data_IF_963091770855
#
_entry.id   IF_963091770855
#
_cell.length_a   1.000
_cell.length_b   1.000
_cell.length_c   1.000
_cell.angle_alpha   90.00
_cell.angle_beta   90.00
_cell.angle_gamma   90.00
#
_symmetry.space_group_name_H-M   'P 1'
#
loop_
_entity.id
_entity.type
_entity.pdbx_description
1 polymer ?
#
# COMPACT_ATOMS: atom_id res chain seq x y z
N UNK A 1 7.33 -34.02 -5.15
CA UNK A 1 8.89 -34.13 -5.99
C UNK A 1 9.92 -34.30 -4.86
N UNK A 2 10.27 -35.96 -4.37
CA UNK A 2 11.23 -36.18 -3.48
C UNK A 2 12.57 -35.72 -3.64
N UNK A 3 13.25 -34.85 -3.15
CA UNK A 3 14.87 -34.63 -3.28
C UNK A 3 14.89 -35.83 -2.55
N UNK A 4 15.04 -36.97 -3.27
CA UNK A 4 16.53 -38.24 -3.14
C UNK A 4 18.03 -37.27 -2.65
N UNK A 5 18.60 -37.14 -1.62
CA UNK A 5 20.15 -36.74 -1.51
C UNK A 5 20.44 -37.61 -2.63
N UNK A 6 21.13 -36.88 -3.82
CA UNK A 6 22.25 -37.57 -4.48
C UNK A 6 23.51 -36.85 -3.34
N UNK A 7 23.98 -37.50 -3.09
CA UNK A 7 25.47 -37.24 -2.27
C UNK A 7 26.79 -37.03 -3.38
N UNK A 8 26.34 -36.38 -4.34
CA UNK A 8 26.67 -35.61 -5.74
C UNK A 8 26.76 -34.48 -5.59
N UNK A 9 26.07 -33.58 -4.76
CA UNK A 9 26.73 -32.20 -4.61
C UNK A 9 27.49 -32.08 -3.76
N UNK A 10 28.60 -31.29 -4.16
CA UNK A 10 29.85 -30.66 -3.66
C UNK A 10 29.46 -29.14 -2.64
N UNK A 11 29.63 -29.90 -1.08
CA UNK A 11 28.70 -28.86 -0.41
C UNK A 11 29.69 -27.38 0.37
N UNK A 12 31.19 -27.95 -0.06
CA UNK A 12 32.27 -26.82 0.45
C UNK A 12 33.46 -27.11 -0.68
N UNK A 13 34.07 -25.83 -0.52
CA UNK A 13 35.37 -25.14 -1.47
C UNK A 13 36.45 -26.85 -1.32
N UNK A 14 36.70 -27.59 -0.52
CA UNK A 14 37.20 -28.70 -0.68
C UNK A 14 36.50 -29.71 -1.59
N UNK A 15 35.60 -29.83 -1.26
CA UNK A 15 35.06 -31.33 -2.44
C UNK A 15 35.37 -30.82 -3.61
N UNK A 16 34.82 -29.32 -4.00
CA UNK A 16 35.34 -28.95 -5.39
C UNK A 16 37.18 -28.84 -5.84
N UNK A 17 37.52 -28.62 -4.78
CA UNK A 17 39.61 -29.06 -5.00
C UNK A 17 39.98 -30.23 -5.39
N UNK A 18 38.97 -31.47 -4.81
CA UNK A 18 38.99 -32.80 -4.31
C UNK A 18 38.60 -33.76 -5.92
N UNK A 19 37.92 -32.67 -6.41
CA UNK A 19 37.54 -33.27 -7.93
C UNK A 19 38.25 -33.77 -9.07
N UNK A 20 38.73 -35.11 -9.26
CA UNK A 20 39.50 -35.70 -10.06
C UNK A 20 39.32 -35.27 -11.67
N UNK A 21 40.14 -35.00 -12.32
CA UNK A 21 40.22 -34.42 -13.93
C UNK A 21 40.28 -35.96 -15.01
N UNK A 22 41.44 -36.35 -14.04
CA UNK A 22 41.75 -37.14 -15.10
C UNK A 22 41.16 -38.65 -14.54
N UNK A 23 40.89 -39.80 -15.35
CA UNK A 23 40.64 -40.75 -14.93
C UNK A 23 41.11 -42.15 -15.88
N UNK A 24 42.51 -42.09 -15.44
CA UNK A 24 43.34 -43.08 -16.14
C UNK A 24 44.44 -43.60 -15.05
N UNK A 25 45.86 -44.07 -16.06
CA UNK A 25 47.28 -44.57 -15.68
C UNK A 25 48.00 -43.55 -15.44
N UNK A 26 47.99 -43.01 -14.82
CA UNK A 26 48.96 -42.06 -13.87
C UNK A 26 48.58 -41.27 -12.86
N UNK A 27 49.55 -40.29 -12.14
CA UNK A 27 49.21 -39.29 -11.24
C UNK A 27 47.24 -39.11 -11.31
N UNK A 28 47.17 -38.57 -10.62
CA UNK A 28 45.40 -38.41 -10.32
C UNK A 28 45.77 -36.37 -10.45
N UNK A 29 45.14 -35.79 -11.58
CA UNK A 29 45.19 -34.39 -11.56
C UNK A 29 43.98 -34.19 -11.03
N UNK A 30 44.04 -33.23 -10.09
CA UNK A 30 42.94 -32.79 -8.94
C UNK A 30 42.37 -31.25 -9.70
N UNK A 31 40.97 -31.01 -9.78
CA UNK A 31 40.31 -29.43 -10.45
C UNK A 31 41.44 -28.44 -9.44
N UNK A 32 42.09 -28.31 -8.43
CA UNK A 32 42.84 -27.28 -7.72
C UNK A 32 44.34 -27.80 -8.48
N UNK A 33 44.78 -28.23 -9.01
CA UNK A 33 46.25 -28.36 -9.94
C UNK A 33 45.51 -27.47 -11.10
N UNK A 34 44.58 -27.10 -11.59
CA UNK A 34 44.51 -26.53 -12.56
C UNK A 34 43.63 -25.12 -12.35
N UNK A 35 43.24 -25.37 -11.12
CA UNK A 35 42.28 -23.95 -11.43
C UNK A 35 41.95 -23.36 -10.11
N UNK A 36 42.25 -21.77 -9.52
CA UNK A 36 41.77 -21.12 -8.79
C UNK A 36 40.20 -21.42 -8.36
N UNK A 37 39.64 -22.08 -6.87
CA UNK A 37 38.33 -21.99 -6.78
C UNK A 37 37.68 -21.47 -5.16
N UNK A 38 37.00 -20.23 -5.62
CA UNK A 38 36.93 -19.68 -4.72
C UNK A 38 35.32 -19.02 -4.87
N UNK A 39 34.75 -18.72 -3.57
CA UNK A 39 33.52 -18.14 -3.65
C UNK A 39 33.73 -16.86 -3.77
N UNK A 40 32.97 -16.34 -5.27
CA UNK A 40 33.29 -15.06 -5.28
C UNK A 40 31.67 -14.86 -5.73
N UNK A 41 31.02 -13.40 -5.60
CA UNK A 41 30.34 -13.07 -6.17
C UNK A 41 29.76 -12.99 -7.37
N UNK A 42 28.48 -13.57 -8.01
CA UNK A 42 28.55 -13.34 -9.66
C UNK A 42 28.80 -11.54 -10.01
N UNK A 43 29.04 -11.65 -11.54
CA UNK A 43 29.64 -10.43 -12.20
C UNK A 43 28.54 -9.19 -11.98
N UNK A 44 29.36 -8.38 -11.19
CA UNK A 44 28.46 -7.33 -10.75
C UNK A 44 28.09 -6.52 -12.15
N UNK A 45 26.89 -6.74 -12.33
CA UNK A 45 26.24 -5.78 -13.55
C UNK A 45 25.85 -5.08 -12.82
N UNK A 46 25.55 -4.34 -12.14
CA UNK A 46 24.94 -3.27 -11.77
C UNK A 46 25.37 -2.89 -10.00
N UNK A 47 25.12 -1.95 -9.16
CA UNK A 47 25.59 -0.92 -7.94
C UNK A 47 24.01 -0.22 -7.51
N UNK A 48 23.72 -0.52 -6.84
CA UNK A 48 22.58 0.79 -6.14
C UNK A 48 23.06 1.75 -5.06
N UNK A 49 23.10 2.96 -5.06
CA UNK A 49 23.36 3.79 -4.24
C UNK A 49 21.98 4.56 -3.90
N UNK A 50 22.22 5.06 -2.40
CA UNK A 50 21.12 5.59 -1.72
C UNK A 50 22.09 6.48 -1.27
N UNK A 51 21.43 7.77 -1.60
CA UNK A 51 21.93 9.16 -0.99
C UNK A 51 23.44 9.51 -1.60
N UNK A 52 24.33 8.31 -2.17
CA UNK A 52 25.79 8.40 -2.32
C UNK A 52 26.39 7.60 -1.68
N UNK A 53 25.76 6.41 -1.27
CA UNK A 53 26.19 5.36 -0.47
C UNK A 53 25.82 4.06 -1.26
N UNK A 54 26.90 3.10 -1.37
CA UNK A 54 27.09 1.83 -1.62
C UNK A 54 25.53 0.74 -1.00
N UNK A 55 24.54 0.54 -1.69
CA UNK A 55 23.77 0.14 -0.76
C UNK A 55 22.92 -0.89 -1.88
N UNK A 56 22.37 -2.19 -1.31
CA UNK A 56 21.39 -3.20 -1.74
C UNK A 56 20.10 -2.64 -1.86
N UNK A 57 19.47 -3.21 -3.06
CA UNK A 57 18.11 -2.54 -3.01
C UNK A 57 17.31 -3.53 -3.34
N UNK A 58 16.38 -3.92 -2.23
CA UNK A 58 15.43 -5.01 -1.74
C UNK A 58 14.06 -4.33 -2.63
N UNK A 59 13.74 -4.40 -3.63
CA UNK A 59 12.19 -3.74 -4.19
C UNK A 59 11.06 -4.97 -2.92
N UNK A 60 9.90 -4.18 -3.00
CA UNK A 60 9.20 -5.00 -2.67
C UNK A 60 8.01 -4.46 -2.93
N UNK A 61 7.45 -5.72 -3.66
CA UNK A 61 6.13 -5.88 -4.53
C UNK A 61 5.14 -6.15 -3.62
N UNK A 62 3.93 -5.84 -3.54
CA UNK A 62 2.35 -6.34 -3.31
C UNK A 62 2.33 -7.05 -4.09
N UNK A 63 1.16 -8.11 -3.59
CA UNK A 63 0.26 -9.02 -4.38
C UNK A 63 -0.97 -7.55 -4.94
N UNK A 64 -1.57 -8.65 -5.61
CA UNK A 64 -2.53 -7.50 -6.42
C UNK A 64 -4.24 -7.47 -5.88
N UNK A 65 -4.30 -8.22 -4.95
CA UNK A 65 -5.21 -8.99 -3.57
C UNK A 65 -4.81 -7.97 -2.37
N UNK A 66 -3.18 -7.42 -1.98
CA UNK A 66 -3.27 -7.37 -1.01
C UNK A 66 -3.25 -5.35 -0.69
N UNK A 67 -3.62 -4.85 0.55
CA UNK A 67 -3.71 -3.61 0.58
C UNK A 67 -2.54 -2.91 0.42
N UNK A 68 -2.18 -1.66 0.21
CA UNK A 68 -0.56 -1.18 -0.17
C UNK A 68 -0.85 -0.49 1.57
N UNK A 69 -1.56 -0.27 2.47
CA UNK A 69 -1.25 0.43 3.37
C UNK A 69 -0.58 -1.05 4.85
N UNK A 70 -1.72 -2.02 4.42
CA UNK A 70 -1.43 -3.35 5.31
C UNK A 70 -0.16 -3.72 5.09
N UNK A 71 0.54 -4.03 3.56
CA UNK A 71 2.02 -4.25 2.92
C UNK A 71 2.87 -3.39 3.81
N UNK A 72 2.46 -2.13 3.66
CA UNK A 72 3.66 -1.55 4.05
C UNK A 72 4.09 -0.96 6.04
N UNK A 73 2.64 -1.71 6.86
CA UNK A 73 2.79 -1.84 7.71
C UNK A 73 3.50 -2.79 8.17
N UNK A 74 3.07 -3.96 7.82
CA UNK A 74 3.85 -5.46 7.63
C UNK A 74 5.43 -4.92 7.48
N UNK A 75 5.86 -4.51 6.43
CA UNK A 75 7.03 -4.48 6.02
C UNK A 75 7.87 -3.30 7.13
N UNK A 76 7.45 -2.00 7.57
CA UNK A 76 7.26 -1.50 8.64
C UNK A 76 7.93 -2.42 10.29
N UNK A 77 6.90 -3.13 10.60
CA UNK A 77 7.21 -4.31 11.71
C UNK A 77 8.32 -4.83 11.40
N UNK A 78 8.48 -5.56 10.09
CA UNK A 78 9.29 -6.11 9.94
C UNK A 78 11.04 -5.90 10.29
N UNK A 79 10.95 -4.27 9.53
CA UNK A 79 12.87 -3.37 9.80
C UNK A 79 12.68 -3.92 11.25
N UNK A 80 12.37 -3.75 12.15
CA UNK A 80 13.43 -4.12 13.50
C UNK A 80 13.97 -5.48 13.53
N UNK A 81 13.43 -6.35 12.85
CA UNK A 81 13.35 -8.25 12.89
C UNK A 81 14.48 -8.28 11.87
N UNK A 82 14.36 -7.50 10.77
CA UNK A 82 15.49 -7.60 9.49
C UNK A 82 16.92 -7.37 10.12
N UNK A 83 16.80 -5.83 11.14
CA UNK A 83 18.22 -4.99 11.69
C UNK A 83 18.76 -6.29 12.69
N UNK A 84 17.68 -6.70 13.45
CA UNK A 84 18.55 -7.46 14.32
C UNK A 84 19.27 -8.85 14.28
N UNK A 85 18.76 -9.08 12.53
CA UNK A 85 19.30 -10.41 12.06
C UNK A 85 20.73 -10.18 11.19
N UNK A 86 21.01 -9.02 11.28
CA UNK A 86 21.94 -8.92 10.21
C UNK A 86 23.37 -7.52 11.34
N UNK A 87 24.70 -7.91 11.07
CA UNK A 87 25.85 -7.05 11.89
C UNK A 87 25.36 -5.36 12.00
N UNK A 88 26.02 -4.74 13.07
CA UNK A 88 25.21 -3.59 13.36
C UNK A 88 25.97 -2.42 12.14
N UNK A 89 26.98 -2.91 11.67
CA UNK A 89 27.49 -2.20 10.61
C UNK A 89 27.00 -1.82 9.04
N UNK A 90 25.62 -2.92 9.00
CA UNK A 90 24.88 -2.82 7.95
C UNK A 90 23.21 -1.96 8.31
N UNK A 91 23.01 -1.03 8.14
CA UNK A 91 21.68 0.05 8.47
C UNK A 91 20.66 -0.49 6.91
N UNK A 92 19.45 -1.06 7.72
CA UNK A 92 18.50 -0.90 7.16
C UNK A 92 17.60 -0.11 6.76
N UNK A 93 17.31 0.46 5.88
CA UNK A 93 16.42 1.95 6.30
C UNK A 93 15.55 1.90 5.08
N UNK A 94 14.42 2.16 4.98
CA UNK A 94 12.97 2.82 3.80
C UNK A 94 13.75 3.72 2.93
N UNK A 95 13.86 3.52 1.48
CA UNK A 95 14.30 3.97 0.84
C UNK A 95 13.29 4.73 0.04
N UNK A 96 11.88 4.02 -0.15
CA UNK A 96 10.66 4.52 -1.22
C UNK A 96 9.70 4.32 -0.42
N UNK A 97 8.64 4.85 -0.30
CA UNK A 97 7.53 4.89 0.86
C UNK A 97 6.25 5.30 0.06
N UNK A 98 5.42 4.45 -1.25
CA UNK A 98 4.33 4.77 -2.08
C UNK A 98 3.30 4.93 -0.85
N UNK A 99 2.99 4.64 0.59
CA UNK A 99 1.91 4.37 1.03
C UNK A 99 2.01 5.89 1.51
N UNK A 100 2.77 6.60 1.73
CA UNK A 100 3.27 7.76 2.31
C UNK A 100 1.51 8.90 1.39
N UNK A 101 1.78 8.27 -0.08
CA UNK A 101 0.78 8.97 -0.86
C UNK A 101 -0.16 8.99 -0.57
N UNK A 102 -0.57 7.07 -0.28
CA UNK A 102 -1.73 6.86 0.16
C UNK A 102 -2.96 7.15 1.20
N UNK A 103 -1.80 7.32 2.10
CA UNK A 103 -2.16 8.21 3.84
C UNK A 103 -2.53 9.59 3.30
N UNK A 104 -1.73 9.91 2.64
CA UNK A 104 -2.18 12.04 2.17
C UNK A 104 -3.16 11.79 1.65
N UNK A 105 -3.44 10.84 0.85
CA UNK A 105 -5.20 11.14 -0.16
C UNK A 105 -6.61 10.91 0.70
N UNK A 106 -5.95 9.90 1.83
CA UNK A 106 -7.06 9.39 2.54
C UNK A 106 -7.25 10.38 3.49
N UNK A 107 -6.40 11.35 3.87
CA UNK A 107 -6.52 12.53 4.98
C UNK A 107 -7.43 13.80 4.08
N UNK A 108 -6.50 13.70 2.93
CA UNK A 108 -7.46 14.75 1.95
C UNK A 108 -9.07 14.39 1.81
N UNK A 109 -9.00 13.40 1.14
CA UNK A 109 -10.77 12.86 1.28
C UNK A 109 -11.37 13.34 2.30
N UNK A 110 -10.73 12.76 3.51
CA UNK A 110 -11.36 13.07 4.80
C UNK A 110 -11.64 14.99 5.13
N UNK A 111 -10.68 15.52 5.00
CA UNK A 111 -10.53 17.20 4.92
C UNK A 111 -11.32 18.14 3.64
N UNK A 112 -11.17 17.46 3.29
CA UNK A 112 -12.30 18.17 1.40
C UNK A 112 -13.74 17.73 2.21
N UNK A 113 -14.18 16.35 2.08
CA UNK A 113 -15.24 16.39 2.78
C UNK A 113 -15.67 16.29 4.21
N UNK A 114 -15.13 16.96 5.27
CA UNK A 114 -15.04 17.74 6.38
C UNK A 114 -15.22 19.05 6.68
N UNK A 115 -14.52 19.61 5.23
CA UNK A 115 -15.06 20.87 5.00
C UNK A 115 -15.89 21.12 3.98
N UNK A 116 -16.45 20.25 3.18
CA UNK A 116 -17.70 20.23 2.16
C UNK A 116 -18.85 20.46 2.87
N UNK A 117 -18.81 19.46 4.57
CA UNK A 117 -19.85 19.22 5.39
C UNK A 117 -19.87 20.62 6.43
N UNK A 118 -18.73 20.96 6.45
CA UNK A 118 -19.10 21.97 7.49
C UNK A 118 -19.51 23.58 7.10
N UNK A 119 -18.74 23.74 5.41
CA UNK A 119 -19.18 24.93 4.85
C UNK A 119 -20.73 24.90 4.26
N UNK A 120 -21.06 24.18 4.01
CA UNK A 120 -22.50 23.35 3.53
C UNK A 120 -23.73 23.17 4.52
N UNK A 121 -23.29 22.80 5.31
CA UNK A 121 -23.91 22.91 6.25
C UNK A 121 -24.38 24.56 7.08
N UNK A 122 -22.96 25.11 7.13
CA UNK A 122 -23.28 26.50 7.52
C UNK A 122 -23.63 27.33 6.90
N UNK A 123 -23.94 27.17 5.37
CA UNK A 123 -25.12 28.09 4.33
C UNK A 123 -26.04 27.63 4.58
N UNK A 124 -26.37 26.12 4.49
CA UNK A 124 -27.82 26.02 5.13
C UNK A 124 -28.10 26.88 6.31
N UNK A 125 -27.64 26.65 7.47
CA UNK A 125 -28.22 27.28 8.59
C UNK A 125 -27.80 28.36 8.65
N UNK A 126 -27.29 29.46 7.51
CA UNK A 126 -27.55 30.85 7.67
C UNK A 126 -28.45 31.77 6.43
N UNK A 127 -28.60 30.88 5.42
CA UNK A 127 -29.63 31.08 4.51
C UNK A 127 -31.08 30.53 4.67
N UNK A 128 -31.51 29.45 5.13
CA UNK A 128 -32.58 28.69 5.76
C UNK A 128 -32.97 29.00 7.18
N UNK A 129 -32.03 28.95 7.81
CA UNK A 129 -32.18 28.98 9.64
C UNK A 129 -32.37 27.75 9.76
N UNK A 130 -32.51 26.52 8.96
CA UNK A 130 -32.57 25.36 9.81
C UNK A 130 -31.86 24.03 9.72
N UNK A 131 -31.96 24.67 11.54
CA UNK A 131 -30.61 24.01 12.16
C UNK A 131 -30.88 21.85 11.85
N UNK A 132 -31.70 21.72 11.50
CA UNK A 132 -32.24 20.01 11.34
C UNK A 132 -31.53 19.78 10.06
N UNK A 133 -32.16 20.65 8.85
CA UNK A 133 -31.38 20.33 7.49
C UNK A 133 -29.80 20.33 7.00
N UNK A 134 -29.51 21.27 8.03
CA UNK A 134 -28.14 21.22 8.52
C UNK A 134 -26.87 20.25 8.72
N UNK A 135 -28.11 19.51 9.82
CA UNK A 135 -27.11 18.37 10.70
C UNK A 135 -27.42 17.10 9.38
N UNK A 136 -28.50 16.84 8.63
CA UNK A 136 -28.41 16.15 8.06
C UNK A 136 -27.44 15.84 6.81
N UNK A 137 -26.92 17.02 6.16
CA UNK A 137 -25.89 17.58 4.81
C UNK A 137 -24.84 16.81 5.74
N UNK A 138 -24.13 17.77 6.95
CA UNK A 138 -23.28 17.46 7.91
C UNK A 138 -23.15 15.48 7.51
N UNK A 139 -23.81 14.64 8.32
CA UNK A 139 -24.31 13.37 8.28
C UNK A 139 -23.68 12.47 7.66
N UNK A 140 -24.42 13.35 6.45
CA UNK A 140 -24.78 12.38 5.00
C UNK A 140 -23.36 12.20 4.55
N UNK A 141 -22.08 12.78 4.61
CA UNK A 141 -20.67 12.71 4.06
C UNK A 141 -20.07 11.52 4.61
N UNK A 142 -20.25 11.40 5.98
CA UNK A 142 -19.51 10.51 6.98
C UNK A 142 -19.94 8.96 6.58
N UNK A 143 -21.68 9.11 6.80
CA UNK A 143 -22.70 7.91 6.25
C UNK A 143 -22.34 7.20 4.79
N UNK A 144 -21.88 7.97 3.88
CA UNK A 144 -21.91 7.94 2.58
C UNK A 144 -20.23 7.37 2.16
N UNK A 145 -19.04 8.06 3.20
CA UNK A 145 -17.77 7.08 2.86
C UNK A 145 -17.62 6.26 3.84
N UNK A 146 -18.25 6.00 4.57
CA UNK A 146 -18.57 4.80 5.05
C UNK A 146 -18.88 3.92 4.72
N UNK A 147 -20.34 3.91 3.90
CA UNK A 147 -20.75 2.92 3.01
C UNK A 147 -20.58 2.76 2.08
N UNK A 148 -19.33 3.45 1.28
CA UNK A 148 -18.31 3.55 0.16
C UNK A 148 -17.54 2.23 0.36
N UNK A 149 -17.00 2.69 1.68
CA UNK A 149 -15.90 1.71 2.10
C UNK A 149 -16.16 0.16 2.63
N UNK A 150 -17.53 0.17 2.67
CA UNK A 150 -18.43 -0.99 2.86
C UNK A 150 -18.45 -1.66 1.55
N UNK A 151 -18.65 -0.98 0.50
CA UNK A 151 -19.34 -1.68 -1.07
C UNK A 151 -18.21 -1.77 -1.52
N UNK A 152 -17.15 -0.99 -1.33
CA UNK A 152 -15.56 -1.22 -2.25
C UNK A 152 -14.98 -3.01 -1.26
N UNK A 153 -15.29 -3.25 0.01
CA UNK A 153 -14.82 -4.24 0.52
C UNK A 153 -15.88 -5.42 -0.33
N UNK A 154 -17.27 -5.05 -0.16
CA UNK A 154 -17.74 -6.45 -0.98
C UNK A 154 -17.48 -6.66 -2.06
N UNK A 155 -17.12 -5.76 -2.72
CA UNK A 155 -16.81 -5.66 -4.79
C UNK A 155 -15.18 -6.36 -4.83
N UNK A 156 -14.56 -6.44 -3.39
CA UNK A 156 -13.11 -7.01 -3.26
C UNK A 156 -12.62 -6.10 -3.54
N UNK A 157 -12.45 -4.99 -4.20
CA UNK A 157 -11.62 -4.22 -4.54
C UNK A 157 -11.01 -3.18 -3.05
N UNK A 158 -9.58 -2.78 -3.12
CA UNK A 158 -8.72 -2.60 -2.12
C UNK A 158 -8.66 -0.95 -1.87
N UNK A 159 -7.92 -0.12 -0.91
CA UNK A 159 -7.79 1.27 -1.20
C UNK A 159 -6.75 1.81 -1.43
N UNK A 160 -6.65 2.27 -2.16
CA UNK A 160 -5.51 2.94 -3.15
C UNK A 160 -5.94 3.87 -3.59
N UNK A 161 -4.84 4.65 -4.25
CA UNK A 161 -4.65 6.23 -4.91
C UNK A 161 -5.96 6.40 -5.70
N UNK A 162 -6.67 5.18 -6.75
CA UNK A 162 -7.46 5.62 -7.50
C UNK A 162 -8.79 5.63 -7.25
N UNK A 163 -8.81 4.38 -6.30
CA UNK A 163 -10.46 4.25 -5.07
C UNK A 163 -10.37 5.39 -4.47
N UNK A 164 -9.24 6.23 -3.95
CA UNK A 164 -9.46 7.86 -2.87
C UNK A 164 -9.42 8.57 -4.06
N UNK A 165 -9.05 8.65 -5.01
CA UNK A 165 -9.03 10.03 -6.08
C UNK A 165 -10.80 9.63 -6.31
N UNK A 166 -11.19 8.19 -6.53
CA UNK A 166 -13.21 8.48 -7.04
C UNK A 166 -13.78 8.46 -5.99
N UNK A 167 -13.63 8.18 -4.48
CA UNK A 167 -13.98 8.95 -3.49
C UNK A 167 -14.44 10.27 -3.51
N UNK A 168 -12.83 10.89 -3.62
CA UNK A 168 -12.65 12.70 -3.21
C UNK A 168 -13.86 13.52 -4.36
N UNK A 169 -13.78 12.50 -5.89
CA UNK A 169 -14.68 13.19 -6.86
C UNK A 169 -16.28 12.45 -6.46
N UNK A 170 -16.49 11.45 -5.76
CA UNK A 170 -17.88 11.34 -5.25
C UNK A 170 -18.06 12.25 -4.20
N UNK A 171 -17.54 13.02 -3.27
CA UNK A 171 -17.93 13.47 -2.34
C UNK A 171 -18.40 14.68 -2.70
N UNK A 172 -17.64 15.45 -3.48
CA UNK A 172 -17.76 16.71 -4.37
C UNK A 172 -19.54 16.35 -4.94
N UNK A 173 -19.80 15.33 -5.96
CA UNK A 173 -21.38 15.46 -6.48
C UNK A 173 -22.08 15.40 -5.32
N UNK A 174 -22.11 14.18 -3.69
CA UNK A 174 -22.67 13.78 -3.10
C UNK A 174 -23.07 15.44 -2.11
N UNK A 175 -22.30 16.58 -2.17
CA UNK A 175 -22.51 17.57 -0.98
C UNK A 175 -23.26 18.53 -1.76
N UNK A 176 -23.16 18.81 -3.04
CA UNK A 176 -23.91 19.49 -4.05
C UNK A 176 -25.67 18.83 -4.13
N UNK A 177 -25.70 17.38 -4.36
CA UNK A 177 -26.75 16.36 -4.73
C UNK A 177 -27.61 16.87 -3.33
N UNK A 178 -26.96 17.00 -1.87
CA UNK A 178 -27.77 17.21 -0.60
C UNK A 178 -28.18 18.58 -0.39
N UNK A 179 -27.26 19.19 -1.06
CA UNK A 179 -27.84 20.88 -0.46
C UNK A 179 -28.86 21.23 -1.09
N UNK A 180 -28.53 21.08 -2.34
CA UNK A 180 -30.25 21.33 -3.59
C UNK A 180 -31.27 20.79 -2.96
N UNK A 181 -31.47 19.09 -2.32
CA UNK A 181 -32.24 18.31 -1.75
C UNK A 181 -32.66 18.62 -0.52
N UNK A 182 -32.12 19.41 0.15
CA UNK A 182 -32.70 20.40 1.22
C UNK A 182 -33.05 21.53 0.84
N UNK A 183 -32.67 22.35 0.15
CA UNK A 183 -33.33 23.61 -0.03
C UNK A 183 -34.35 23.15 -0.96
N UNK A 184 -34.63 22.35 -1.49
CA UNK A 184 -35.78 22.27 -2.69
C UNK A 184 -37.04 21.60 -1.45
N UNK A 185 -36.72 20.64 -0.83
CA UNK A 185 -37.32 20.20 0.35
C UNK A 185 -38.06 21.48 1.31
N UNK A 186 -36.75 22.82 1.85
CA UNK A 186 -37.18 24.11 2.42
C UNK A 186 -38.25 24.56 1.61
N UNK A 187 -37.87 24.70 0.16
CA UNK A 187 -39.17 25.64 -1.15
C UNK A 187 -40.52 24.41 -0.73
N UNK A 188 -40.49 23.43 -0.79
CA UNK A 188 -41.96 23.03 -0.93
C UNK A 188 -42.49 23.14 0.19
N UNK A 189 -42.20 23.15 1.32
CA UNK A 189 -42.58 23.41 3.09
C UNK A 189 -43.50 24.71 2.75
N UNK A 190 -42.62 26.25 2.62
CA UNK A 190 -42.87 27.29 2.07
C UNK A 190 -43.88 27.18 1.10
N UNK A 191 -44.04 26.49 0.07
CA UNK A 191 -45.07 26.80 -0.55
C UNK A 191 -46.44 26.09 -0.08
N UNK A 192 -46.76 25.62 1.04
CA UNK A 192 -47.50 24.91 1.81
C UNK A 192 -47.96 23.48 0.90
N UNK A 193 -46.99 22.80 -0.11
CA UNK A 193 -47.10 21.87 -0.31
C UNK A 193 -46.63 20.83 0.92
N UNK A 194 -48.05 20.22 1.64
CA UNK A 194 -47.63 18.78 2.52
C UNK A 194 -46.96 17.83 2.06
N UNK A 195 -45.69 17.38 2.86
CA UNK A 195 -45.90 16.02 2.84
C UNK A 195 -46.54 15.06 2.87
N UNK A 196 -46.37 14.28 1.29
CA UNK A 196 -47.19 13.11 2.15
C UNK A 196 -46.66 12.14 3.45
N UNK A 197 -48.54 11.84 4.32
CA UNK A 197 -48.01 11.49 5.45
C UNK A 197 -47.71 9.90 5.47
N UNK A 198 -46.02 10.41 6.22
CA UNK A 198 -45.08 8.72 6.29
C UNK A 198 -45.69 8.70 7.64
N UNK A 199 -46.19 7.24 7.55
CA UNK A 199 -46.45 6.93 9.00
C UNK A 199 -45.10 7.16 9.94
#
# INVERSE_FOLDING_TARGET
>A
MLLTPTNAVAESIADFETIPLTIGHGPAVFLKDVAQIEIASDVTTGYALVNGARSVYIPVTKRADASTWEVVKNVKEALPRMQAAIPDDIQVSYAFDQSGYVIYSLRNVLFEGGLGALLTGFMVLLFLGDRRGALIVVLTIPIALLSSLILLKLVGQTINIMTLGGLALAIGILVDEATVTIENIHRHLEMGKKGFPLF
#
